data_IF_088096520715
#
_entry.id   IF_088096520715
#
_cell.length_a   1.000
_cell.length_b   1.000
_cell.length_c   1.000
_cell.angle_alpha   90.00
_cell.angle_beta   90.00
_cell.angle_gamma   90.00
#
_symmetry.space_group_name_H-M   'P 1'
#
loop_
_entity.id
_entity.type
_entity.pdbx_description
1 polymer ?
#
# COMPACT_ATOMS: atom_id res chain seq x y z
N UNK A 1 -20.81 22.50 -4.07
CA UNK A 1 -19.78 23.24 -3.44
C UNK A 1 -20.00 23.26 -1.50
N UNK A 2 -19.46 22.31 -0.70
CA UNK A 2 -20.29 22.59 0.48
C UNK A 2 -19.24 23.37 1.09
N UNK A 3 -19.14 24.54 2.10
CA UNK A 3 -18.38 25.65 2.69
C UNK A 3 -16.83 25.60 3.16
N UNK A 4 -16.09 24.12 3.57
CA UNK A 4 -15.28 24.05 3.70
C UNK A 4 -14.09 24.32 2.68
N UNK A 5 -13.94 24.09 1.66
CA UNK A 5 -13.65 24.24 0.76
C UNK A 5 -13.50 25.64 -0.63
N UNK A 6 -14.52 26.45 0.07
CA UNK A 6 -14.66 27.87 -0.36
C UNK A 6 -14.32 29.19 0.02
N UNK A 7 -12.81 28.50 -0.27
CA UNK A 7 -11.44 29.60 -0.50
C UNK A 7 -12.20 30.26 -1.54
N UNK A 8 -12.81 31.79 -1.52
CA UNK A 8 -12.63 32.63 -2.78
C UNK A 8 -11.59 32.32 -3.70
N UNK A 9 -11.71 32.17 -5.19
CA UNK A 9 -10.95 32.49 -6.47
C UNK A 9 -9.84 33.67 -6.39
N UNK A 10 -10.66 34.77 -5.19
CA UNK A 10 -9.62 35.93 -4.63
C UNK A 10 -8.47 35.50 -4.17
N UNK A 11 -8.60 34.78 -3.04
CA UNK A 11 -7.63 34.27 -2.05
C UNK A 11 -6.74 33.35 -2.27
N UNK A 12 -7.22 32.74 -3.22
CA UNK A 12 -6.33 31.65 -4.32
C UNK A 12 -5.35 32.37 -5.06
N UNK A 13 -5.70 33.01 -5.86
CA UNK A 13 -4.77 34.19 -6.76
C UNK A 13 -3.73 35.02 -5.94
N UNK A 14 -4.27 35.28 -4.46
CA UNK A 14 -3.22 36.08 -3.66
C UNK A 14 -2.63 35.52 -2.53
N UNK A 15 -2.50 33.83 -2.67
CA UNK A 15 -2.00 33.03 -1.82
C UNK A 15 -0.42 32.80 -1.81
N UNK A 16 0.16 32.59 -0.74
CA UNK A 16 1.52 31.77 -0.68
C UNK A 16 1.55 30.30 -1.46
N UNK A 17 2.86 29.99 -1.98
CA UNK A 17 2.92 28.84 -2.77
C UNK A 17 2.51 27.69 -1.63
N UNK A 18 2.40 27.47 -0.45
CA UNK A 18 2.48 26.93 0.69
C UNK A 18 0.57 26.67 0.84
N UNK A 19 0.29 27.57 0.66
CA UNK A 19 -1.26 28.15 0.90
C UNK A 19 -1.98 26.92 0.32
N UNK A 20 -1.50 27.48 -1.34
CA UNK A 20 -2.30 26.83 -2.38
C UNK A 20 -1.81 25.43 -2.54
N UNK A 21 -0.65 25.18 -1.97
CA UNK A 21 0.17 23.49 -2.04
C UNK A 21 -1.31 22.50 -1.07
N UNK A 22 -1.19 22.96 0.35
CA UNK A 22 -2.23 22.27 1.25
C UNK A 22 -3.62 22.19 0.77
N UNK A 23 -4.26 23.58 0.23
CA UNK A 23 -5.30 23.63 -0.53
C UNK A 23 -5.53 22.22 -1.35
N UNK A 24 -4.38 21.97 -2.11
CA UNK A 24 -4.40 21.20 -3.46
C UNK A 24 -4.34 20.09 -2.09
N UNK A 25 -3.64 19.81 -1.92
CA UNK A 25 -3.34 18.37 -0.99
C UNK A 25 -4.63 17.83 -0.23
N UNK A 26 -5.58 18.63 0.27
CA UNK A 26 -6.80 19.04 0.71
C UNK A 26 -7.69 18.29 0.38
N UNK A 27 -7.66 18.67 -0.77
CA UNK A 27 -9.02 18.82 -1.63
C UNK A 27 -8.51 16.79 -2.71
N UNK A 28 -7.45 16.54 -2.72
CA UNK A 28 -7.01 15.26 -3.06
C UNK A 28 -7.03 14.47 -2.53
N UNK A 29 -6.93 14.33 -0.91
CA UNK A 29 -7.25 13.15 -0.06
C UNK A 29 -9.38 13.42 0.56
N UNK A 30 -9.92 14.91 0.19
CA UNK A 30 -11.03 14.93 0.39
C UNK A 30 -12.08 13.49 0.28
N UNK A 31 -12.55 13.60 1.20
CA UNK A 31 -13.92 12.28 1.00
C UNK A 31 -15.50 12.76 0.25
N UNK A 32 -15.89 12.35 -0.23
CA UNK A 32 -17.46 12.08 -0.74
C UNK A 32 -18.22 13.07 -0.85
N UNK A 33 -18.38 13.53 0.79
CA UNK A 33 -19.38 14.11 1.81
C UNK A 33 -18.81 15.87 1.43
N UNK A 34 -17.72 16.15 0.67
CA UNK A 34 -17.30 17.68 0.75
C UNK A 34 -17.31 17.92 -1.23
N UNK A 35 -17.51 17.02 -1.64
CA UNK A 35 -17.59 17.96 -3.12
C UNK A 35 -19.10 17.16 -3.62
N UNK A 36 -19.69 17.47 -4.63
CA UNK A 36 -21.17 16.76 -4.98
C UNK A 36 -20.84 15.55 -5.74
N UNK A 37 -19.82 15.50 -6.05
CA UNK A 37 -19.56 14.40 -6.74
C UNK A 37 -17.66 13.83 -7.11
N UNK A 38 -17.27 13.48 -7.20
CA UNK A 38 -15.66 12.68 -7.68
C UNK A 38 -15.36 13.55 -8.77
N UNK A 39 -16.06 14.32 -9.75
CA UNK A 39 -15.97 14.86 -10.75
C UNK A 39 -15.51 15.81 -10.36
N UNK A 40 -16.24 16.75 -9.94
CA UNK A 40 -15.78 18.07 -9.48
C UNK A 40 -14.75 18.54 -8.35
N UNK A 41 -14.35 17.42 -7.50
CA UNK A 41 -13.30 17.39 -6.57
C UNK A 41 -12.32 17.51 -7.59
N UNK A 42 -12.15 16.25 -8.50
CA UNK A 42 -11.19 16.29 -9.70
C UNK A 42 -10.74 17.54 -10.13
N UNK A 43 -11.87 18.10 -11.00
CA UNK A 43 -11.61 19.57 -11.81
C UNK A 43 -11.53 20.58 -10.95
N UNK A 44 -11.53 20.26 -9.57
CA UNK A 44 -11.13 21.62 -8.36
C UNK A 44 -9.28 21.29 -8.45
N UNK A 45 -9.01 20.10 -7.87
CA UNK A 45 -7.70 19.77 -7.70
C UNK A 45 -7.06 20.12 -8.87
N UNK A 46 -7.21 19.84 -10.18
CA UNK A 46 -6.63 20.27 -10.99
C UNK A 46 -6.45 21.68 -11.32
N UNK A 47 -7.43 21.99 -10.93
CA UNK A 47 -7.35 23.55 -11.56
C UNK A 47 -6.85 24.35 -10.24
N UNK A 48 -6.31 24.19 -8.92
CA UNK A 48 -5.71 24.44 -8.21
C UNK A 48 -4.11 23.98 -8.32
N UNK A 49 -4.07 22.84 -8.82
CA UNK A 49 -2.79 22.60 -9.26
C UNK A 49 -2.14 23.30 -10.80
N UNK A 50 -2.94 23.72 -11.70
CA UNK A 50 -2.67 24.49 -12.69
C UNK A 50 -2.09 25.63 -11.85
N UNK A 51 -3.20 26.50 -11.24
CA UNK A 51 -2.58 27.46 -10.84
C UNK A 51 -1.38 27.79 -10.08
N UNK A 52 -1.27 26.59 -8.79
CA UNK A 52 0.20 26.32 -8.27
C UNK A 52 1.02 26.63 -8.67
N UNK A 53 1.30 25.42 -10.06
CA UNK A 53 2.21 25.70 -11.03
C UNK A 53 2.50 26.88 -11.35
N UNK A 54 1.08 27.47 -12.42
CA UNK A 54 1.15 29.01 -13.26
C UNK A 54 1.87 29.88 -12.16
N UNK A 55 1.31 29.96 -11.11
CA UNK A 55 1.90 31.42 -9.93
C UNK A 55 2.94 31.15 -9.57
N UNK A 56 3.60 30.01 -9.33
CA UNK A 56 4.76 29.66 -8.41
C UNK A 56 6.03 28.24 -8.39
N UNK A 57 5.74 28.23 -9.63
CA UNK A 57 6.82 27.05 -10.28
C UNK A 57 7.00 26.09 -9.28
N UNK A 58 8.39 26.08 -9.77
CA UNK A 58 9.36 25.28 -8.78
C UNK A 58 8.80 24.99 -7.06
N UNK A 59 8.72 26.59 -6.25
CA UNK A 59 7.99 26.75 -5.07
C UNK A 59 6.81 26.20 -4.82
N UNK A 60 5.89 25.51 -5.34
CA UNK A 60 4.55 25.17 -5.49
C UNK A 60 4.88 23.25 -5.91
N UNK A 61 6.01 22.83 -6.56
CA UNK A 61 6.51 21.64 -6.32
C UNK A 61 7.21 21.24 -5.48
N UNK A 62 8.55 22.07 -4.98
CA UNK A 62 8.92 21.52 -3.52
C UNK A 62 7.92 21.80 -2.87
N UNK A 63 7.08 22.08 -2.15
CA UNK A 63 6.17 22.20 -1.43
C UNK A 63 4.96 20.99 -1.32
N UNK A 64 5.29 20.37 -2.58
CA UNK A 64 4.16 18.98 -2.42
C UNK A 64 5.25 17.66 -2.40
N UNK A 65 6.66 18.06 -2.37
CA UNK A 65 7.30 17.10 -2.39
C UNK A 65 8.20 17.06 -1.16
N UNK A 66 8.09 17.55 -0.45
CA UNK A 66 8.63 18.01 0.85
C UNK A 66 7.23 17.13 1.90
N UNK A 67 7.73 15.86 2.46
CA UNK A 67 7.01 15.22 3.20
C UNK A 67 5.86 16.12 4.04
N UNK A 68 4.64 15.91 4.21
CA UNK A 68 3.27 16.65 5.23
C UNK A 68 4.25 16.24 6.38
N UNK A 69 4.86 17.56 6.53
CA UNK A 69 5.43 17.14 7.94
C UNK A 69 4.19 18.14 8.92
N UNK A 70 3.61 16.95 9.46
CA UNK A 70 2.52 16.99 10.17
C UNK A 70 2.75 18.65 10.95
N UNK A 71 1.63 19.64 9.84
CA UNK A 71 0.94 20.65 10.79
C UNK A 71 0.21 21.04 11.71
N UNK A 72 0.84 20.11 13.18
CA UNK A 72 0.85 20.42 14.30
C UNK A 72 1.21 19.21 15.16
N UNK A 73 2.21 18.80 14.80
CA UNK A 73 3.34 17.42 15.74
C UNK A 73 3.71 18.75 16.97
N UNK A 74 3.13 19.49 17.94
CA UNK A 74 3.34 19.89 19.53
C UNK A 74 4.26 18.28 19.68
N UNK A 75 5.45 18.98 19.86
CA UNK A 75 6.48 18.28 20.52
C UNK A 75 5.99 16.63 21.37
N UNK A 76 6.22 16.02 21.07
CA UNK A 76 5.16 14.84 21.58
C UNK A 76 5.74 14.51 23.43
N UNK A 77 5.21 15.57 24.60
CA UNK A 77 5.35 15.09 25.86
C UNK A 77 4.65 14.09 25.81
N UNK A 78 5.53 13.09 26.21
CA UNK A 78 5.48 11.45 26.76
C UNK A 78 3.99 11.35 27.16
N UNK A 79 3.60 10.68 26.22
CA UNK A 79 1.93 9.95 26.53
C UNK A 79 1.74 10.01 27.71
N UNK A 80 0.23 10.97 28.09
CA UNK A 80 -0.14 10.46 29.46
C UNK A 80 -1.34 9.90 30.17
N UNK A 81 -1.97 9.39 31.20
CA UNK A 81 -3.15 9.18 31.04
C UNK A 81 -3.66 9.63 32.38
N UNK A 82 -5.00 9.56 32.64
CA UNK A 82 -5.47 10.40 33.97
C UNK A 82 -5.52 9.23 35.09
N UNK A 83 -5.26 9.43 36.17
CA UNK A 83 -5.51 8.36 37.42
C UNK A 83 -5.91 9.18 38.57
N UNK A 84 -6.76 8.34 39.59
CA UNK A 84 -7.35 8.89 40.79
C UNK A 84 -6.28 9.05 41.63
N UNK A 85 -6.32 9.95 42.38
CA UNK A 85 -5.68 10.89 43.17
C UNK A 85 -5.52 10.39 44.24
N UNK A 86 -6.98 9.67 44.72
CA UNK A 86 -7.13 8.70 45.97
C UNK A 86 -6.83 7.32 45.91
N UNK A 87 -7.18 6.48 44.86
CA UNK A 87 -7.26 4.75 44.79
C UNK A 87 -5.72 4.43 43.39
N UNK A 88 -5.67 5.42 42.49
CA UNK A 88 -4.57 5.38 41.66
C UNK A 88 -5.62 4.34 40.07
N UNK A 89 -6.65 4.35 40.34
CA UNK A 89 -7.21 3.57 38.93
C UNK A 89 -7.68 4.50 38.07
N UNK A 90 -7.68 4.41 36.86
CA UNK A 90 -7.59 5.35 35.66
C UNK A 90 -9.40 5.01 35.28
N UNK A 91 -10.11 4.45 35.43
CA UNK A 91 -11.42 4.75 35.53
C UNK A 91 -11.89 6.18 36.48
N UNK A 92 -11.93 7.16 35.48
CA UNK A 92 -12.28 8.44 35.77
C UNK A 92 -13.78 9.08 34.88
N UNK A 93 -14.37 9.26 35.44
CA UNK A 93 -15.39 10.28 34.68
C UNK A 93 -15.77 11.41 34.52
N UNK A 94 -16.35 11.82 33.77
CA UNK A 94 -16.41 13.94 34.20
C UNK A 94 -17.95 14.36 33.37
N UNK A 95 -18.55 14.76 34.07
CA UNK A 95 -20.12 15.15 33.63
C UNK A 95 -19.66 16.16 32.24
N UNK A 96 -20.58 16.14 31.34
CA UNK A 96 -20.68 16.95 30.21
C UNK A 96 -21.85 17.23 29.26
N UNK A 97 -22.30 18.59 28.97
CA UNK A 97 -23.36 19.30 28.36
C UNK A 97 -22.76 18.94 26.76
N UNK A 98 -24.26 17.73 26.28
CA UNK A 98 -24.30 18.13 25.00
C UNK A 98 -25.10 18.77 24.09
N UNK A 99 -25.28 19.45 22.67
CA UNK A 99 -25.93 20.11 22.29
C UNK A 99 -26.12 19.22 21.02
N UNK A 100 -27.55 19.53 20.72
CA UNK A 100 -27.86 19.48 19.27
C UNK A 100 -27.56 20.05 18.06
N UNK A 101 -25.91 19.30 17.64
CA UNK A 101 -26.05 20.27 16.12
C UNK A 101 -26.77 20.06 15.11
N UNK A 102 -27.84 20.69 14.32
CA UNK A 102 -28.74 20.71 13.49
C UNK A 102 -28.09 20.49 12.02
N UNK A 103 -26.71 20.97 12.00
CA UNK A 103 -26.22 20.71 10.51
C UNK A 103 -25.47 19.29 10.52
N UNK A 104 -25.05 18.89 11.74
CA UNK A 104 -24.55 17.34 11.62
C UNK A 104 -25.85 16.25 12.05
N UNK A 105 -26.93 16.50 12.55
CA UNK A 105 -27.61 16.21 12.58
C UNK A 105 -27.34 15.07 13.97
N UNK A 106 -26.85 15.24 14.83
CA UNK A 106 -25.91 14.55 15.90
C UNK A 106 -25.94 15.60 17.21
N UNK A 107 -25.61 15.14 17.98
CA UNK A 107 -24.97 15.46 19.91
C UNK A 107 -24.23 15.81 19.62
N UNK A 108 -23.27 16.77 19.82
CA UNK A 108 -22.03 17.60 20.34
C UNK A 108 -21.32 17.53 21.48
N UNK A 109 -20.59 17.36 22.09
CA UNK A 109 -19.85 18.00 23.00
C UNK A 109 -19.85 19.16 23.27
N UNK A 110 -20.74 19.92 23.89
CA UNK A 110 -20.61 21.68 24.33
C UNK A 110 -19.74 21.89 25.63
N UNK A 111 -19.29 21.14 26.27
CA UNK A 111 -18.78 22.03 27.77
C UNK A 111 -18.65 20.26 28.50
N UNK A 112 -17.27 20.12 28.99
CA UNK A 112 -17.45 19.36 29.92
C UNK A 112 -16.75 19.93 31.56
N UNK A 113 -17.18 19.62 32.38
CA UNK A 113 -17.68 20.16 33.82
C UNK A 113 -16.52 19.70 34.59
N UNK A 114 -16.34 20.42 35.56
CA UNK A 114 -14.51 20.57 36.35
C UNK A 114 -14.91 19.50 37.44
N UNK A 115 -15.95 18.68 37.42
CA UNK A 115 -16.21 17.94 38.27
C UNK A 115 -15.34 16.71 37.77
N UNK A 116 -15.24 15.74 38.52
CA UNK A 116 -14.12 14.25 38.28
C UNK A 116 -14.79 13.14 39.19
N UNK A 117 -15.12 12.07 38.80
CA UNK A 117 -15.76 11.16 39.47
C UNK A 117 -14.83 9.91 39.21
N UNK A 118 -14.57 8.76 40.30
CA UNK A 118 -13.29 7.87 39.99
C UNK A 118 -15.02 6.41 40.44
N UNK A 119 -15.11 5.75 39.05
CA UNK A 119 -15.65 4.31 39.41
C UNK A 119 -15.12 3.33 40.68
N UNK A 120 -14.40 3.48 40.99
CA UNK A 120 -13.62 2.84 41.67
C UNK A 120 -13.62 2.32 42.86
N UNK A 121 -13.44 3.56 43.27
CA UNK A 121 -13.52 4.61 44.36
C UNK A 121 -14.79 5.28 45.39
N UNK A 122 -15.32 5.40 44.10
CA UNK A 122 -17.08 6.48 44.23
C UNK A 122 -16.38 7.67 44.78
N UNK A 123 -14.90 8.41 44.88
CA UNK A 123 -14.72 10.03 45.33
C UNK A 123 -14.93 10.60 43.55
N UNK A 124 -15.15 11.92 44.50
CA UNK A 124 -15.46 13.05 43.33
C UNK A 124 -15.01 13.98 44.17
N UNK A 125 -14.39 15.08 43.31
CA UNK A 125 -13.92 16.21 43.28
C UNK A 125 -13.17 16.69 42.06
N UNK A 126 -12.94 17.80 41.99
CA UNK A 126 -12.72 18.63 40.79
C UNK A 126 -10.78 19.15 40.66
N UNK A 127 -10.43 17.92 41.97
CA UNK A 127 -9.12 17.82 41.89
C UNK A 127 -8.35 16.52 41.77
N UNK A 128 -9.38 15.41 41.45
CA UNK A 128 -9.74 13.97 41.59
C UNK A 128 -8.11 13.45 40.83
N UNK A 129 -7.96 14.19 39.10
CA UNK A 129 -7.49 13.41 38.24
C UNK A 129 -5.88 13.95 37.99
N UNK A 130 -5.31 13.16 38.29
CA UNK A 130 -3.73 13.33 38.16
C UNK A 130 -3.28 12.78 37.04
N UNK A 131 -2.36 13.22 36.15
CA UNK A 131 -1.87 12.95 34.88
C UNK A 131 -0.57 12.03 35.30
N UNK A 132 -0.21 10.85 34.87
CA UNK A 132 0.70 9.58 34.69
C UNK A 132 1.20 9.66 33.17
N UNK A 133 2.58 9.42 33.10
CA UNK A 133 2.96 9.12 32.01
C UNK A 133 2.41 7.93 31.93
N UNK A 134 1.92 7.39 30.50
CA UNK A 134 1.83 6.29 29.90
C UNK A 134 2.83 5.06 29.89
N UNK A 135 2.39 3.76 30.53
CA UNK A 135 3.75 3.12 30.63
C UNK A 135 3.73 2.90 29.05
N UNK A 136 5.30 2.76 28.78
CA UNK A 136 5.62 1.82 27.38
C UNK A 136 4.95 0.67 27.19
N UNK A 137 3.63 1.01 25.65
CA UNK A 137 3.05 0.20 25.46
C UNK A 137 3.91 -1.20 25.14
N UNK A 138 3.55 -2.64 25.83
CA UNK A 138 3.96 -3.84 25.58
C UNK A 138 4.34 -3.92 24.17
N UNK A 139 5.35 -4.03 23.41
CA UNK A 139 5.44 -4.15 22.09
C UNK A 139 4.47 -5.52 21.44
N UNK A 140 4.25 -4.12 20.72
CA UNK A 140 3.04 -5.16 19.64
C UNK A 140 3.85 -5.90 19.17
N UNK A 141 2.92 -7.53 19.39
CA UNK A 141 3.30 -8.70 18.40
C UNK A 141 3.80 -8.43 16.85
N UNK A 142 4.97 -8.53 16.65
CA UNK A 142 5.39 -8.31 14.96
C UNK A 142 4.48 -9.35 14.28
N UNK A 143 4.05 -9.12 13.56
CA UNK A 143 2.99 -10.09 12.48
C UNK A 143 4.23 -10.82 11.43
N UNK A 144 3.75 -12.51 11.97
CA UNK A 144 4.54 -13.00 10.88
C UNK A 144 4.27 -12.76 9.32
N UNK A 145 5.66 -12.60 8.80
CA UNK A 145 5.62 -12.37 7.36
C UNK A 145 6.53 -13.43 6.71
N UNK A 146 6.80 -13.11 5.49
CA UNK A 146 7.60 -13.76 4.26
C UNK A 146 9.32 -13.97 4.86
N UNK A 147 10.10 -14.56 4.89
CA UNK A 147 11.48 -14.13 5.09
C UNK A 147 11.36 -13.69 6.79
N UNK A 148 10.54 -13.79 7.52
CA UNK A 148 10.84 -13.31 8.97
C UNK A 148 11.50 -14.28 9.97
N UNK A 149 12.32 -14.08 10.60
CA UNK A 149 12.38 -14.70 11.49
C UNK A 149 11.86 -15.03 12.95
N UNK A 150 11.22 -16.48 12.83
CA UNK A 150 10.39 -17.22 13.78
C UNK A 150 10.87 -17.57 14.73
N UNK A 151 10.15 -18.16 16.41
CA UNK A 151 10.61 -19.35 16.95
C UNK A 151 9.04 -19.89 17.01
N UNK A 152 8.83 -21.29 17.38
CA UNK A 152 7.79 -21.81 17.17
C UNK A 152 7.78 -22.28 18.57
N UNK A 153 6.21 -21.59 18.99
CA UNK A 153 5.83 -21.65 20.49
C UNK A 153 5.38 -23.26 20.68
N UNK A 154 4.42 -23.65 22.19
CA UNK A 154 4.60 -24.71 22.44
C UNK A 154 3.13 -25.22 22.04
N UNK A 155 3.13 -26.18 20.82
CA UNK A 155 1.69 -26.42 20.07
C UNK A 155 1.01 -27.81 20.65
N UNK A 156 0.21 -27.78 21.04
CA UNK A 156 -1.00 -29.30 21.26
C UNK A 156 -0.93 -30.17 20.54
N UNK A 157 -0.14 -30.92 20.78
CA UNK A 157 0.10 -32.00 19.42
C UNK A 157 0.56 -33.47 20.84
N UNK A 158 -0.35 -34.53 19.92
CA UNK A 158 -0.26 -35.68 20.43
C UNK A 158 0.96 -36.85 20.40
N UNK A 159 1.83 -36.83 21.63
CA UNK A 159 3.38 -36.89 21.81
C UNK A 159 4.26 -35.98 21.99
N UNK A 160 3.61 -34.72 22.25
CA UNK A 160 4.65 -33.46 22.60
C UNK A 160 4.99 -32.72 21.10
N UNK A 161 5.52 -31.52 21.32
CA UNK A 161 5.85 -30.54 20.35
C UNK A 161 7.44 -30.92 20.15
N UNK A 162 7.53 -31.62 19.20
CA UNK A 162 9.30 -32.00 19.11
C UNK A 162 9.81 -30.56 18.50
N UNK A 163 9.41 -29.84 18.21
CA UNK A 163 9.91 -28.14 17.36
C UNK A 163 9.54 -27.00 17.91
N UNK A 164 9.09 -27.41 19.48
CA UNK A 164 8.88 -26.05 20.50
C UNK A 164 10.44 -25.57 20.83
N UNK A 165 10.19 -24.22 20.31
CA UNK A 165 11.34 -23.40 20.71
C UNK A 165 12.41 -23.30 19.52
N UNK A 166 12.35 -24.05 18.46
CA UNK A 166 13.48 -24.17 17.20
C UNK A 166 12.66 -22.79 16.49
N UNK A 167 13.92 -22.01 15.96
CA UNK A 167 14.08 -20.97 15.38
C UNK A 167 13.95 -21.22 13.82
N UNK A 168 13.37 -20.65 12.82
CA UNK A 168 13.44 -20.89 11.50
C UNK A 168 13.18 -19.47 10.81
N UNK A 169 13.39 -19.66 9.56
CA UNK A 169 12.60 -18.38 8.88
C UNK A 169 11.21 -18.74 7.99
N UNK A 170 10.25 -18.09 7.84
CA UNK A 170 9.09 -18.27 7.15
C UNK A 170 9.64 -17.71 5.23
N UNK A 171 9.26 -19.44 4.99
CA UNK A 171 9.92 -19.58 3.25
C UNK A 171 8.26 -19.80 2.40
N UNK A 172 7.39 -19.77 2.98
CA UNK A 172 6.02 -19.86 2.35
C UNK A 172 4.79 -19.35 3.46
N UNK A 173 4.05 -18.45 2.35
CA UNK A 173 2.46 -18.55 3.14
C UNK A 173 1.47 -19.34 3.11
N UNK A 174 0.45 -20.03 3.79
CA UNK A 174 -0.41 -20.93 3.84
C UNK A 174 -1.64 -20.54 4.17
N UNK A 175 -3.01 -21.32 3.79
CA UNK A 175 -4.44 -20.82 4.13
C UNK A 175 -4.26 -20.72 6.00
N UNK A 176 -3.31 -22.35 6.23
CA UNK A 176 -3.30 -22.70 7.55
C UNK A 176 -2.12 -22.15 8.38
N UNK A 177 -1.44 -21.10 8.12
CA UNK A 177 -0.13 -20.24 8.60
C UNK A 177 0.81 -20.06 7.47
N UNK A 178 2.12 -20.89 8.38
CA UNK A 178 3.52 -20.32 7.46
C UNK A 178 4.29 -21.83 7.51
N UNK A 179 4.62 -22.02 6.27
CA UNK A 179 6.25 -23.19 6.15
C UNK A 179 7.22 -22.34 6.36
N UNK A 180 7.93 -22.47 8.03
CA UNK A 180 8.54 -22.38 8.57
C UNK A 180 10.33 -23.27 8.22
N UNK A 181 11.19 -23.16 7.44
CA UNK A 181 12.26 -23.46 7.38
C UNK A 181 13.38 -23.32 8.27
N UNK A 182 13.41 -25.09 9.50
CA UNK A 182 14.02 -24.42 10.63
C UNK A 182 15.33 -24.59 10.23
N UNK A 183 16.13 -23.59 11.39
CA UNK A 183 17.59 -23.97 11.58
C UNK A 183 18.36 -25.58 11.99
N UNK A 184 18.62 -25.78 11.10
CA UNK A 184 19.27 -27.35 10.99
C UNK A 184 20.48 -27.24 12.53
N UNK A 185 19.73 -28.34 12.89
CA UNK A 185 20.57 -28.67 14.44
C UNK A 185 21.86 -29.97 13.92
N UNK A 186 22.62 -29.73 14.92
CA UNK A 186 24.17 -30.95 14.57
C UNK A 186 23.94 -32.12 14.48
N UNK A 187 22.66 -32.69 15.39
CA UNK A 187 22.20 -33.90 14.73
C UNK A 187 21.73 -34.19 13.25
N UNK A 188 21.00 -33.59 12.33
CA UNK A 188 20.26 -33.20 11.34
C UNK A 188 21.26 -33.45 9.98
N UNK A 189 20.90 -34.13 8.94
CA UNK A 189 21.90 -34.30 8.24
C UNK A 189 21.00 -33.56 7.20
N UNK A 190 20.03 -32.53 6.94
CA UNK A 190 18.71 -32.55 5.66
C UNK A 190 18.36 -31.45 6.84
N UNK A 191 18.02 -30.54 6.07
CA UNK A 191 17.22 -29.33 6.31
C UNK A 191 15.82 -29.46 6.28
N UNK A 192 14.67 -29.11 7.60
CA UNK A 192 13.49 -29.46 7.25
C UNK A 192 12.55 -27.84 7.29
N UNK A 193 11.40 -28.27 6.90
CA UNK A 193 10.26 -27.81 7.15
C UNK A 193 9.13 -27.64 7.32
N UNK A 194 8.77 -26.28 8.57
CA UNK A 194 7.66 -27.08 8.68
C UNK A 194 6.08 -26.11 8.68
N UNK A 195 4.91 -26.45 8.58
CA UNK A 195 3.94 -25.62 8.38
C UNK A 195 3.53 -25.38 9.86
N UNK A 196 3.28 -24.24 10.66
CA UNK A 196 3.09 -23.55 11.44
C UNK A 196 2.08 -22.70 11.52
N UNK A 197 0.83 -22.78 12.54
CA UNK A 197 -0.02 -22.10 13.04
C UNK A 197 0.34 -20.53 12.96
N UNK A 198 -0.47 -19.64 12.96
CA UNK A 198 0.06 -17.97 13.19
C UNK A 198 0.09 -17.99 14.29
N UNK A 199 -0.40 -18.36 15.70
CA UNK A 199 -0.71 -18.48 16.96
C UNK A 199 0.22 -19.28 17.26
N UNK A 200 1.15 -19.99 16.94
CA UNK A 200 2.37 -20.65 17.71
C UNK A 200 3.49 -20.00 16.99
N UNK A 201 3.65 -18.99 16.38
CA UNK A 201 4.89 -18.64 16.10
C UNK A 201 5.17 -17.12 16.68
N UNK A 202 6.27 -17.04 17.22
CA UNK A 202 7.16 -15.66 18.07
C UNK A 202 7.98 -15.56 16.71
N UNK A 203 7.60 -13.93 16.59
CA UNK A 203 8.14 -13.38 15.69
C UNK A 203 9.91 -12.74 16.33
N UNK A 204 10.62 -13.22 15.64
CA UNK A 204 12.15 -12.70 16.52
C UNK A 204 12.63 -11.49 15.39
N UNK A 205 12.42 -11.53 14.79
CA UNK A 205 12.99 -10.15 13.41
C UNK A 205 12.11 -10.86 12.29
N UNK A 206 11.89 -9.08 11.80
CA UNK A 206 11.20 -8.75 10.21
C UNK A 206 12.75 -8.74 9.46
N UNK A 207 12.53 -9.24 8.17
CA UNK A 207 13.05 -8.79 7.18
C UNK A 207 13.65 -8.16 7.22
N UNK A 208 15.11 -7.09 7.29
CA UNK A 208 15.44 -6.22 6.87
C UNK A 208 14.68 -5.73 5.34
N UNK A 209 14.80 -4.73 5.33
CA UNK A 209 14.01 -3.82 4.65
C UNK A 209 15.40 -4.11 3.13
N UNK A 210 15.38 -4.66 2.41
CA UNK A 210 15.93 -4.81 1.40
C UNK A 210 15.61 -3.97 0.60
N UNK A 211 16.92 -2.70 0.82
CA UNK A 211 17.00 -1.64 -0.03
C UNK A 211 17.27 -1.84 -0.96
N UNK A 212 15.98 -0.98 -2.00
CA UNK A 212 15.25 -1.53 -3.17
C UNK A 212 16.77 -1.70 -4.50
N UNK A 213 17.77 -0.85 -4.23
CA UNK A 213 19.00 -1.06 -4.85
C UNK A 213 18.69 -2.66 -5.21
N UNK A 214 19.01 -3.42 -4.16
CA UNK A 214 19.67 -4.67 -4.62
C UNK A 214 18.23 -5.67 -5.25
N UNK A 215 16.79 -5.52 -4.61
CA UNK A 215 15.77 -6.06 -5.49
C UNK A 215 16.29 -6.32 -6.53
N UNK A 216 16.25 -4.88 -7.14
CA UNK A 216 16.44 -4.47 -8.72
C UNK A 216 17.37 -5.00 -9.33
N UNK A 217 18.51 -4.91 -9.01
CA UNK A 217 19.53 -5.77 -9.07
C UNK A 217 19.34 -7.23 -9.42
N UNK A 218 18.94 -7.77 -8.78
CA UNK A 218 18.37 -9.31 -8.42
C UNK A 218 18.17 -9.75 -9.58
N UNK A 219 16.82 -8.84 -9.64
CA UNK A 219 15.68 -9.18 -10.26
C UNK A 219 16.14 -8.44 -12.36
N UNK A 220 16.72 -8.03 -12.52
CA UNK A 220 17.81 -7.08 -14.07
C UNK A 220 18.66 -8.49 -14.42
N UNK A 221 19.59 -8.67 -13.22
CA UNK A 221 20.24 -10.26 -13.21
C UNK A 221 19.66 -11.40 -13.69
N UNK A 222 18.45 -11.37 -12.99
CA UNK A 222 17.46 -12.62 -13.51
C UNK A 222 16.83 -12.70 -14.83
N UNK A 223 16.45 -11.20 -15.32
CA UNK A 223 15.61 -11.07 -16.49
C UNK A 223 16.57 -11.06 -17.51
N UNK A 224 18.09 -10.71 -17.26
CA UNK A 224 19.41 -10.59 -17.81
C UNK A 224 19.55 -12.53 -18.54
N UNK A 225 20.04 -13.12 -17.27
CA UNK A 225 20.35 -14.68 -17.78
C UNK A 225 18.76 -15.20 -18.45
N UNK A 226 17.97 -15.08 -18.24
CA UNK A 226 16.40 -15.50 -18.80
C UNK A 226 16.25 -14.89 -20.40
N UNK A 227 16.93 -13.91 -20.69
CA UNK A 227 17.43 -13.31 -21.87
C UNK A 227 18.55 -13.79 -22.51
N UNK A 228 19.27 -14.15 -22.11
CA UNK A 228 20.32 -15.16 -22.98
C UNK A 228 20.13 -16.64 -22.71
N UNK A 229 18.85 -17.51 -22.37
CA UNK A 229 19.08 -18.80 -22.56
C UNK A 229 17.39 -18.58 -23.05
N UNK A 230 17.25 -17.42 -23.89
CA UNK A 230 15.89 -17.51 -24.44
C UNK A 230 16.22 -17.75 -25.99
N UNK A 231 15.78 -19.07 -26.37
CA UNK A 231 16.37 -19.73 -28.04
C UNK A 231 16.05 -18.58 -28.70
N UNK A 232 16.77 -17.90 -29.72
CA UNK A 232 16.11 -16.56 -30.69
C UNK A 232 14.60 -17.54 -31.83
N UNK A 233 13.72 -16.86 -30.94
CA UNK A 233 12.42 -16.83 -32.36
C UNK A 233 12.97 -16.79 -33.81
N UNK A 234 11.71 -17.17 -34.86
CA UNK A 234 12.17 -17.14 -36.33
C UNK A 234 11.92 -15.39 -35.98
N UNK A 235 11.05 -14.80 -35.50
CA UNK A 235 10.84 -13.37 -35.16
C UNK A 235 12.60 -12.37 -35.05
N UNK A 236 13.06 -13.05 -34.93
CA UNK A 236 14.31 -12.57 -34.27
C UNK A 236 15.38 -12.61 -35.77
N UNK A 237 14.68 -13.04 -36.67
CA UNK A 237 15.97 -13.16 -37.95
C UNK A 237 15.00 -12.56 -39.30
N UNK A 238 15.73 -11.31 -38.95
CA UNK A 238 15.03 -10.73 -40.66
C UNK A 238 14.60 -11.36 -41.81
N UNK A 239 15.77 -12.06 -42.32
CA UNK A 239 15.55 -12.89 -43.22
C UNK A 239 14.42 -14.33 -43.52
N UNK A 240 13.91 -14.53 -42.18
CA UNK A 240 12.62 -15.48 -42.21
C UNK A 240 11.33 -14.85 -42.07
N UNK A 241 11.58 -13.75 -41.46
CA UNK A 241 10.36 -12.76 -42.21
C UNK A 241 10.25 -11.84 -43.12
N UNK A 242 11.12 -11.89 -43.75
CA UNK A 242 11.34 -11.40 -45.19
C UNK A 242 10.62 -12.29 -46.35
N UNK A 243 11.21 -14.04 -45.93
CA UNK A 243 10.27 -14.69 -46.45
C UNK A 243 9.21 -15.11 -46.55
N UNK A 244 8.80 -14.72 -45.55
CA UNK A 244 7.14 -14.82 -44.70
C UNK A 244 6.47 -14.03 -45.43
N UNK A 245 6.47 -12.58 -45.44
CA UNK A 245 6.17 -11.92 -45.93
C UNK A 245 6.18 -11.89 -47.41
N UNK A 246 7.21 -12.27 -48.05
CA UNK A 246 7.08 -12.71 -49.76
C UNK A 246 6.17 -14.02 -50.28
N UNK A 247 5.83 -14.71 -49.00
CA UNK A 247 5.14 -16.07 -49.23
C UNK A 247 3.38 -15.10 -48.97
N UNK A 248 3.17 -14.65 -48.06
CA UNK A 248 1.63 -14.46 -47.56
C UNK A 248 1.19 -13.26 -48.97
N UNK A 249 2.45 -12.53 -49.23
CA UNK A 249 1.91 -11.75 -50.46
C UNK A 249 1.49 -12.62 -51.78
N UNK A 250 2.45 -13.40 -52.23
CA UNK A 250 2.69 -14.47 -53.36
C UNK A 250 1.15 -15.21 -53.36
N UNK A 251 0.67 -15.93 -51.59
CA UNK A 251 -0.48 -16.38 -51.52
C UNK A 251 -1.96 -15.26 -51.64
N UNK A 252 -1.78 -14.03 -51.46
CA UNK A 252 -2.98 -13.51 -51.37
C UNK A 252 -3.02 -13.24 -53.30
N UNK A 253 -2.09 -12.97 -53.90
CA UNK A 253 -2.15 -12.65 -55.23
C UNK A 253 -2.61 -14.34 -56.05
N UNK A 254 -2.15 -14.95 -55.81
CA UNK A 254 -2.58 -16.54 -56.34
C UNK A 254 -3.94 -16.91 -55.91
N UNK A 255 -4.25 -17.00 -54.68
CA UNK A 255 -5.02 -17.86 -53.92
C UNK A 255 -6.32 -16.61 -53.05
N UNK A 256 -6.00 -15.39 -52.98
CA UNK A 256 -7.31 -14.30 -52.29
C UNK A 256 -6.84 -14.27 -51.09
N UNK A 257 -7.45 -13.31 -50.22
CA UNK A 257 -7.09 -13.04 -48.95
C UNK A 257 -7.67 -14.12 -47.99
N UNK A 258 -8.26 -15.01 -48.00
CA UNK A 258 -8.67 -15.71 -47.37
C UNK A 258 -7.98 -16.67 -47.12
N UNK A 259 -7.19 -17.09 -48.41
CA UNK A 259 -6.11 -18.29 -48.75
C UNK A 259 -4.65 -17.56 -47.50
N UNK A 260 -4.79 -16.40 -47.70
CA UNK A 260 -3.33 -15.78 -47.43
C UNK A 260 -3.36 -15.46 -45.59
N UNK A 261 -4.74 -15.25 -45.01
CA UNK A 261 -4.99 -15.62 -43.91
C UNK A 261 -4.52 -16.36 -43.22
N UNK A 262 -5.69 -17.99 -43.51
CA UNK A 262 -4.97 -19.04 -43.04
C UNK A 262 -3.72 -19.52 -43.05
N UNK A 263 -2.89 -19.22 -44.22
CA UNK A 263 -1.55 -19.54 -43.82
C UNK A 263 -0.59 -18.44 -42.72
N UNK A 264 -1.42 -17.10 -42.67
CA UNK A 264 -1.16 -16.38 -41.77
C UNK A 264 -1.06 -16.67 -40.26
N UNK A 265 -2.27 -17.58 -40.06
CA UNK A 265 -2.61 -18.18 -38.78
C UNK A 265 -1.78 -19.06 -38.62
N UNK A 266 -1.41 -19.83 -40.00
CA UNK A 266 -0.22 -20.80 -39.44
C UNK A 266 0.71 -20.41 -38.42
N UNK A 267 1.16 -19.15 -38.65
CA UNK A 267 2.60 -18.55 -38.70
C UNK A 267 2.40 -17.71 -37.24
N UNK A 268 1.48 -17.71 -36.81
CA UNK A 268 0.70 -16.07 -35.80
C UNK A 268 1.74 -16.59 -34.85
N UNK A 269 1.84 -18.52 -34.26
CA UNK A 269 2.59 -18.98 -32.80
C UNK A 269 3.99 -18.76 -33.05
N UNK A 270 4.12 -19.42 -34.01
CA UNK A 270 5.85 -19.28 -34.46
C UNK A 270 5.98 -17.70 -34.21
N UNK A 271 5.65 -16.34 -34.40
CA UNK A 271 5.99 -15.06 -34.46
C UNK A 271 5.66 -13.85 -32.99
N UNK A 272 4.81 -15.35 -32.38
CA UNK A 272 3.69 -14.62 -31.32
C UNK A 272 3.03 -13.08 -31.74
N UNK A 273 2.61 -13.38 -32.73
CA UNK A 273 1.95 -12.39 -33.28
C UNK A 273 0.38 -12.67 -34.02
N UNK A 274 -0.69 -12.11 -33.62
CA UNK A 274 -2.36 -12.81 -34.06
C UNK A 274 -1.89 -12.49 -35.66
N UNK A 275 -2.51 -13.21 -36.36
CA UNK A 275 -2.85 -13.55 -38.44
C UNK A 275 -2.86 -12.00 -38.74
N UNK A 276 -3.61 -11.33 -38.31
CA UNK A 276 -4.35 -9.98 -38.69
C UNK A 276 -2.69 -8.62 -38.92
N UNK A 277 -1.55 -9.12 -37.68
CA UNK A 277 -0.27 -8.30 -37.22
C UNK A 277 0.14 -8.84 -38.17
N UNK A 278 0.29 -10.06 -38.49
CA UNK A 278 1.32 -10.43 -39.27
C UNK A 278 1.05 -10.30 -41.17
N UNK A 279 -0.52 -9.68 -41.19
CA UNK A 279 -0.46 -9.34 -42.33
C UNK A 279 -0.97 -8.30 -42.47
N UNK A 280 -0.59 -7.53 -41.48
CA UNK A 280 -0.11 -6.16 -41.55
C UNK A 280 1.18 -5.52 -41.73
N UNK A 281 2.11 -6.38 -41.15
CA UNK A 281 3.39 -6.09 -41.03
C UNK A 281 3.82 -6.57 -42.50
N UNK A 282 3.58 -7.19 -42.97
CA UNK A 282 3.66 -7.88 -43.95
C UNK A 282 3.03 -6.97 -45.75
N UNK A 283 2.35 -6.03 -45.05
CA UNK A 283 1.56 -4.94 -45.95
C UNK A 283 0.45 -5.29 -46.50
N UNK A 284 -0.49 -6.31 -45.94
CA UNK A 284 -1.61 -6.67 -46.57
C UNK A 284 -2.71 -6.33 -45.74
N UNK A 285 -2.69 -5.21 -45.34
CA UNK A 285 -3.50 -4.35 -44.34
C UNK A 285 -5.44 -4.78 -45.57
N UNK A 286 -6.45 -4.73 -44.44
CA UNK A 286 -7.86 -5.04 -44.75
C UNK A 286 -8.94 -4.33 -45.21
N UNK A 287 -7.72 -2.82 -45.87
CA UNK A 287 -8.27 -1.97 -46.76
C UNK A 287 -8.39 -1.45 -48.04
N UNK A 288 -9.22 -1.94 -48.61
CA UNK A 288 -9.91 -2.09 -50.09
C UNK A 288 -10.60 -3.65 -50.40
#
# INVERSE_FOLDING_TARGET
>A
MRIQHSTSIDHLIHAAAETVANEYLSISTATEHEFRNERERTRYAALVRAWGLFAHGDRFLACLAEPAVDAQAIPAERPVRPVCSHCGSDSLVRDASARWDADAQDWAISGVYDCTFCDECSAESDDLCKWVPLPPADPTPLEPCLSARVRILERPRVGGDRFRNREGVIVKAHFAGFYVKLDRTSREKTDKTELVETGFLEVLALPRPIAIEDGFQAFETRREELRRHRKPSRADNPLEFDRLAQHLRQSRINCGADHARCVAQGFASDFGWDADELLHAAGLSAEG
#
